data_IF_175103417736
#
_entry.id   IF_175103417736
#
_cell.length_a   1.000
_cell.length_b   1.000
_cell.length_c   1.000
_cell.angle_alpha   90.00
_cell.angle_beta   90.00
_cell.angle_gamma   90.00
#
_symmetry.space_group_name_H-M   'P 1'
#
loop_
_entity.id
_entity.type
_entity.pdbx_description
1 polymer ?
#
# COMPACT_ATOMS: atom_id res chain seq x y z
N UNK A 1 -11.29 -4.12 -3.43
CA UNK A 1 -10.90 -3.17 -3.61
C UNK A 1 -8.91 -3.28 -2.60
N UNK A 2 -8.41 -2.37 -2.98
CA UNK A 2 -6.86 -2.39 -2.59
C UNK A 2 -6.57 -1.61 -1.78
N UNK A 3 -5.58 -0.97 -1.13
CA UNK A 3 -5.09 0.34 -0.54
C UNK A 3 -3.64 0.74 -1.16
N UNK A 4 -3.96 1.90 -1.45
CA UNK A 4 -2.66 2.09 -2.84
C UNK A 4 -1.90 3.56 -1.82
N UNK A 5 -0.99 3.93 -2.18
CA UNK A 5 0.29 5.14 -1.69
C UNK A 5 0.61 5.52 -2.96
N UNK A 6 0.78 6.75 -2.69
CA UNK A 6 1.54 7.73 -4.14
C UNK A 6 3.02 7.19 -4.53
N UNK A 7 3.62 6.53 -5.67
CA UNK A 7 4.84 6.65 -5.73
C UNK A 7 6.52 6.96 -5.23
N UNK A 8 5.89 8.15 -5.34
CA UNK A 8 7.01 9.04 -4.11
C UNK A 8 7.46 8.33 -2.81
N UNK A 9 6.18 8.01 -2.23
CA UNK A 9 6.01 8.00 -0.56
C UNK A 9 6.74 6.17 -0.97
N UNK A 10 5.87 5.57 -1.59
CA UNK A 10 6.69 4.13 -1.90
C UNK A 10 8.00 4.19 -1.88
N UNK A 11 8.57 5.06 -2.93
CA UNK A 11 10.21 4.93 -3.30
C UNK A 11 10.69 5.38 -1.51
N UNK A 12 10.24 6.25 -0.83
CA UNK A 12 10.92 6.73 0.25
C UNK A 12 10.48 5.57 1.74
N UNK A 13 9.95 5.05 1.49
CA UNK A 13 9.32 3.67 2.36
C UNK A 13 10.31 2.79 2.07
N UNK A 14 10.70 2.43 1.32
CA UNK A 14 11.27 1.47 0.34
C UNK A 14 12.84 1.92 0.71
N UNK A 15 13.25 3.03 0.37
CA UNK A 15 14.60 3.52 1.06
C UNK A 15 14.61 3.24 2.55
N UNK A 16 13.67 3.86 3.39
CA UNK A 16 13.98 3.67 4.73
C UNK A 16 13.56 1.89 5.48
N UNK A 17 13.10 1.08 4.68
CA UNK A 17 12.98 -0.01 5.03
C UNK A 17 13.94 -1.15 4.96
N UNK A 18 14.60 -0.95 3.58
CA UNK A 18 15.91 -1.62 3.10
C UNK A 18 15.39 -3.20 3.36
N UNK A 19 14.59 -3.52 3.13
CA UNK A 19 13.93 -4.94 2.90
C UNK A 19 13.90 -5.28 4.17
N UNK A 20 13.64 -4.78 5.35
CA UNK A 20 12.84 -5.11 6.79
C UNK A 20 11.64 -4.86 6.90
N UNK A 21 11.23 -6.01 6.51
CA UNK A 21 9.43 -6.53 6.86
C UNK A 21 8.61 -5.83 7.73
N UNK A 22 9.53 -5.67 8.59
CA UNK A 22 8.96 -5.00 10.28
C UNK A 22 9.14 -3.46 10.01
N UNK A 23 10.10 -2.62 9.21
CA UNK A 23 9.53 -1.85 8.86
C UNK A 23 8.40 -1.35 8.11
N UNK A 24 8.81 -1.95 7.10
CA UNK A 24 7.20 -2.00 6.13
C UNK A 24 5.88 -1.78 6.96
N UNK A 25 6.17 -3.04 7.65
CA UNK A 25 4.60 -3.15 8.64
C UNK A 25 4.13 -2.13 9.31
N UNK A 26 5.30 -1.47 10.25
CA UNK A 26 5.64 -0.17 10.74
C UNK A 26 5.09 1.01 10.32
N UNK A 27 5.37 1.52 8.65
CA UNK A 27 5.37 2.12 7.69
C UNK A 27 3.86 2.21 7.61
N UNK A 28 3.24 1.20 7.15
CA UNK A 28 2.44 0.76 6.75
C UNK A 28 0.95 0.82 7.56
N UNK A 29 1.19 0.64 8.61
CA UNK A 29 0.44 0.27 9.96
C UNK A 29 -0.27 -1.13 9.89
N UNK A 30 0.74 -2.10 9.96
CA UNK A 30 0.20 -3.35 9.94
C UNK A 30 0.86 -3.80 11.17
N UNK A 31 -0.06 -5.19 11.89
CA UNK A 31 1.04 -5.48 13.29
C UNK A 31 2.24 -6.11 12.83
N UNK A 32 2.81 -6.23 14.25
CA UNK A 32 4.40 -7.18 13.53
C UNK A 32 3.83 -8.67 13.50
N UNK A 33 4.35 -8.90 12.44
CA UNK A 33 4.67 -10.43 12.04
C UNK A 33 3.48 -10.60 10.98
N UNK A 34 2.61 -9.46 10.36
CA UNK A 34 1.87 -9.69 9.21
C UNK A 34 2.20 -9.80 8.46
N UNK A 35 2.93 -9.35 7.49
CA UNK A 35 4.10 -9.68 6.00
C UNK A 35 4.44 -10.74 6.39
N UNK A 36 5.06 -11.93 7.29
CA UNK A 36 6.36 -12.82 7.45
C UNK A 36 7.41 -12.19 7.29
N UNK A 37 7.91 -13.53 6.32
CA UNK A 37 9.84 -13.35 6.55
C UNK A 37 10.03 -13.77 4.88
N UNK A 38 8.65 -13.74 4.01
CA UNK A 38 9.04 -13.85 2.49
C UNK A 38 9.14 -12.51 1.93
N UNK A 39 9.68 -13.13 0.76
CA UNK A 39 9.76 -12.10 -0.58
C UNK A 39 8.70 -11.00 -0.55
N UNK A 40 8.39 -9.69 -0.44
CA UNK A 40 8.14 -8.29 -0.60
C UNK A 40 8.25 -7.85 -2.26
N UNK A 41 6.89 -7.90 -2.72
CA UNK A 41 6.13 -7.48 -4.10
C UNK A 41 5.99 -5.97 -3.97
N UNK A 42 6.30 -4.69 -4.72
CA UNK A 42 6.08 -3.61 -4.68
C UNK A 42 5.13 -4.03 -6.22
N UNK A 43 3.75 -3.10 -6.44
CA UNK A 43 3.06 -2.92 -7.36
C UNK A 43 2.82 -2.00 -7.89
N UNK A 44 3.35 -1.13 -9.07
CA UNK A 44 3.28 0.20 -9.51
C UNK A 44 2.30 -0.10 -10.68
N UNK A 45 1.17 1.02 -10.56
CA UNK A 45 -0.22 1.20 -11.44
C UNK A 45 0.27 2.50 -12.20
N UNK A 46 -0.39 2.81 -13.77
CA UNK A 46 -0.06 3.72 -14.30
C UNK A 46 -1.41 4.64 -14.03
N UNK A 47 -0.89 5.60 -14.36
CA UNK A 47 -1.53 7.36 -14.40
C UNK A 47 -3.67 7.00 -15.41
N UNK A 48 -3.24 6.51 -16.63
CA UNK A 48 -4.14 5.67 -17.19
C UNK A 48 -4.99 4.99 -16.29
N UNK A 49 -4.49 4.08 -15.61
CA UNK A 49 -5.76 3.07 -15.08
C UNK A 49 -6.03 3.28 -13.30
N UNK A 50 -5.17 4.76 -13.45
CA UNK A 50 -5.79 5.47 -11.82
C UNK A 50 -6.95 6.73 -12.63
N UNK A 51 -7.09 6.94 -13.60
CA UNK A 51 -7.97 7.66 -14.09
C UNK A 51 -9.31 6.92 -14.66
N UNK A 52 -9.06 5.60 -14.85
CA UNK A 52 -9.98 4.99 -15.38
C UNK A 52 -10.89 4.69 -14.01
N UNK A 53 -9.53 4.18 -12.90
CA UNK A 53 -10.97 3.13 -11.85
C UNK A 53 -11.11 4.05 -10.92
N UNK A 54 -10.42 5.32 -10.66
CA UNK A 54 -9.97 6.30 -10.04
C UNK A 54 -9.66 6.25 -8.02
N UNK A 55 -9.70 6.81 -7.84
CA UNK A 55 -9.00 6.68 -6.54
C UNK A 55 -9.84 7.68 -5.22
N UNK A 56 -9.93 6.91 -4.03
CA UNK A 56 -10.57 7.51 -3.03
C UNK A 56 -10.04 7.27 -1.58
N UNK A 57 -10.07 8.66 -0.81
CA UNK A 57 -9.82 8.00 0.90
C UNK A 57 -10.82 7.27 1.08
N UNK A 58 -9.86 6.10 2.30
CA UNK A 58 -10.55 5.00 2.97
C UNK A 58 -11.63 5.47 3.89
N UNK A 59 -12.64 4.60 3.59
CA UNK A 59 -13.72 5.13 5.05
C UNK A 59 -13.46 4.41 6.30
N UNK A 60 -12.91 3.76 6.20
CA UNK A 60 -12.05 2.45 7.07
C UNK A 60 -13.58 0.95 7.35
N UNK A 61 -14.37 1.07 6.02
CA UNK A 61 -14.86 -0.09 6.12
C UNK A 61 -14.79 -1.28 5.39
N UNK A 62 -13.48 -0.88 4.24
CA UNK A 62 -12.79 -1.51 3.57
C UNK A 62 -12.59 -2.92 4.07
N UNK A 63 -11.99 -4.03 3.16
CA UNK A 63 -11.40 -4.82 3.53
C UNK A 63 -10.60 -4.87 3.67
N UNK A 64 -9.60 -5.51 5.27
CA UNK A 64 -8.33 -4.65 4.95
C UNK A 64 -8.02 -3.88 6.26
N UNK A 65 -9.03 -2.49 6.12
CA UNK A 65 -9.31 -2.02 7.56
C UNK A 65 -8.90 -2.93 8.81
N UNK A 66 -7.95 -2.40 9.75
CA UNK A 66 -8.19 -2.35 11.39
C UNK A 66 -8.14 -1.41 12.40
N UNK A 67 -7.64 -2.13 13.28
CA UNK A 67 -7.78 -0.84 14.44
C UNK A 67 -6.67 -0.16 14.70
N UNK A 68 -5.85 0.02 13.38
CA UNK A 68 -4.79 0.84 13.16
C UNK A 68 -5.06 2.06 12.28
N UNK A 69 -6.01 1.29 11.85
CA UNK A 69 -6.79 2.84 10.65
C UNK A 69 -7.42 3.99 11.07
N UNK A 70 -7.37 5.45 10.74
CA UNK A 70 -7.50 6.51 11.07
C UNK A 70 -8.65 7.13 9.66
N UNK A 71 -9.19 8.10 10.34
CA UNK A 71 -10.03 8.68 9.04
C UNK A 71 -8.95 9.68 8.30
N UNK A 72 -8.80 10.35 7.11
CA UNK A 72 -8.12 11.04 6.69
C UNK A 72 -6.96 10.82 5.61
N UNK A 73 -6.96 9.15 5.32
CA UNK A 73 -6.34 8.70 4.26
C UNK A 73 -4.79 8.43 4.49
N UNK A 74 -4.44 8.33 5.95
CA UNK A 74 -3.08 7.90 6.18
C UNK A 74 -2.81 7.34 7.03
N UNK A 75 -1.59 5.96 7.06
CA UNK A 75 -1.18 5.05 7.91
C UNK A 75 -1.13 5.65 9.19
N UNK A 76 -0.92 4.73 10.24
CA UNK A 76 -0.84 4.56 11.30
C UNK A 76 0.00 3.75 11.89
N UNK A 77 1.07 3.77 12.43
CA UNK A 77 1.49 4.88 13.20
C UNK A 77 2.45 5.64 11.77
N UNK A 78 2.77 4.87 10.42
CA UNK A 78 3.70 5.54 9.76
C UNK A 78 3.48 6.56 8.93
N UNK A 79 2.06 7.30 9.41
CA UNK A 79 1.97 8.60 8.79
C UNK A 79 2.13 8.73 6.93
N UNK A 80 1.67 7.43 5.83
CA UNK A 80 2.22 7.82 5.23
C UNK A 80 0.61 7.66 4.21
N UNK A 81 0.71 8.56 3.15
CA UNK A 81 -0.46 8.82 2.23
C UNK A 81 -1.55 7.47 2.08
N UNK A 82 -2.35 7.67 2.50
CA UNK A 82 -3.69 6.21 1.64
C UNK A 82 -4.87 6.13 1.39
N UNK A 83 -4.75 5.73 -0.05
CA UNK A 83 -5.91 5.52 -1.08
C UNK A 83 -6.49 4.07 -1.43
N UNK A 84 -7.69 4.39 -1.82
CA UNK A 84 -8.66 3.02 -2.19
C UNK A 84 -9.00 3.12 -3.63
N UNK A 85 -8.68 1.83 -3.96
CA UNK A 85 -8.98 1.57 -5.36
C UNK A 85 -9.80 0.26 -6.08
N UNK A 86 -11.20 0.35 -6.63
CA UNK A 86 -11.77 -0.81 -7.07
C UNK A 86 -11.31 -1.55 -8.13
N UNK A 87 -11.41 -3.03 -7.94
CA UNK A 87 -11.21 -3.49 -9.60
C UNK A 87 -9.84 -3.53 -9.88
N UNK A 88 -9.08 -3.38 -9.26
CA UNK A 88 -7.63 -3.34 -9.57
C UNK A 88 -7.11 -5.00 -10.22
N UNK A 89 -6.89 -5.64 -11.22
CA UNK A 89 -6.41 -7.32 -11.20
C UNK A 89 -5.46 -6.95 -10.79
N UNK A 90 -5.04 -7.66 -9.91
CA UNK A 90 -3.81 -8.84 -9.69
C UNK A 90 -2.92 -9.81 -10.79
N UNK A 91 -3.79 -9.73 -12.08
CA UNK A 91 -3.24 -10.18 -13.56
C UNK A 91 -2.38 -9.53 -13.72
N UNK A 92 -1.10 -10.01 -14.71
CA UNK A 92 -0.21 -9.07 -15.22
C UNK A 92 -1.28 -7.58 -16.31
N UNK A 93 -0.96 -6.82 -16.32
CA UNK A 93 -1.69 -5.74 -17.02
C UNK A 93 -1.65 -4.70 -16.40
N UNK A 94 -2.02 -4.30 -15.44
CA UNK A 94 -2.75 -3.19 -14.51
C UNK A 94 -1.68 -2.45 -14.07
N UNK A 95 -0.93 -3.10 -13.27
CA UNK A 95 0.68 -2.95 -12.52
C UNK A 95 1.93 -3.62 -13.13
N UNK A 96 3.32 -3.19 -12.58
CA UNK A 96 4.42 -3.85 -12.69
C UNK A 96 4.55 -4.43 -11.53
N UNK A 97 5.58 -5.65 -11.37
CA UNK A 97 5.53 -6.32 -10.46
C UNK A 97 7.43 -5.76 -10.00
N UNK A 98 7.81 -5.36 -8.93
CA UNK A 98 9.43 -5.06 -8.52
C UNK A 98 9.24 -5.74 -7.23
N UNK A 99 10.13 -6.67 -6.79
CA UNK A 99 10.80 -7.58 -5.81
C UNK A 99 11.65 -6.41 -4.41
N UNK A 100 11.18 -6.18 -3.79
CA UNK A 100 11.93 -5.22 -2.63
C UNK A 100 12.65 -5.36 -1.32
N UNK A 101 12.69 -6.73 -1.10
CA UNK A 101 13.50 -7.14 -0.01
C UNK A 101 14.56 -8.07 -0.46
#
# INVERSE_FOLDING_TARGET
>A
MSFWVSKDHADVIEDIAKGDNRLYETLLGFDEGYLGDGPLYRLDVSPEVISEKGISIPSGNEKGANSWWRPGGRTYPGDMPEGVMKDISTSKGDHTWHVVN
#
